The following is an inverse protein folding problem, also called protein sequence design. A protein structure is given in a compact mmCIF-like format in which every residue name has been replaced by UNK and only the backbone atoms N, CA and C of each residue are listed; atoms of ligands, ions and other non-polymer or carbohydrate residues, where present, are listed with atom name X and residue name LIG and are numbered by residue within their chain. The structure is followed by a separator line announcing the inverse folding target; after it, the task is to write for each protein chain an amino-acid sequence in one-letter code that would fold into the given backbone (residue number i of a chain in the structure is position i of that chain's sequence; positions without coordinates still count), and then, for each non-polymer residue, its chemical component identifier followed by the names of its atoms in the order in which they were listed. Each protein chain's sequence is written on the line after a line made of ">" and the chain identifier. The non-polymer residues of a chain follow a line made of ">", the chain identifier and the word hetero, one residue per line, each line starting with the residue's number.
data_IF_894907346396
#
_entry.id   IF_894907346396
#
_cell.length_a   1.000
_cell.length_b   1.000
_cell.length_c   1.000
_cell.angle_alpha   90.00
_cell.angle_beta   90.00
_cell.angle_gamma   90.00
#
_symmetry.space_group_name_H-M   'P 1'
#
loop_
_entity.id
_entity.type
_entity.pdbx_description
1 polymer ?
#
# COMPACT_ATOMS: atom_id res chain seq x y z
N UNK A 1 2.47 0.09 -31.95
CA UNK A 1 3.21 1.15 -32.26
C UNK A 1 3.04 2.92 -31.75
N UNK A 2 4.43 3.05 -30.99
CA UNK A 2 4.25 4.40 -30.25
C UNK A 2 4.45 5.38 -30.88
N UNK A 3 3.37 6.34 -31.37
CA UNK A 3 3.49 7.22 -31.45
C UNK A 3 4.30 8.63 -31.51
N UNK A 4 5.62 8.56 -31.06
CA UNK A 4 6.89 9.59 -30.76
C UNK A 4 6.25 10.80 -31.79
N UNK A 5 6.04 11.88 -30.84
CA UNK A 5 5.85 13.41 -31.00
C UNK A 5 3.92 13.80 -31.56
N UNK A 6 3.01 13.21 -30.43
CA UNK A 6 1.50 14.13 -30.88
C UNK A 6 1.70 14.92 -28.82
N UNK A 7 1.62 15.82 -29.23
CA UNK A 7 1.31 16.59 -28.25
C UNK A 7 -0.04 16.42 -27.48
N UNK A 8 -0.12 15.30 -26.02
CA UNK A 8 -0.99 15.20 -25.67
C UNK A 8 -1.58 16.07 -24.42
N UNK A 9 -2.45 16.60 -25.00
CA UNK A 9 -3.20 17.58 -24.05
C UNK A 9 -3.74 16.76 -22.67
N UNK A 10 -3.57 17.43 -21.70
CA UNK A 10 -3.59 16.82 -20.35
C UNK A 10 -3.91 18.47 -19.13
N UNK A 11 -4.80 17.87 -18.18
CA UNK A 11 -5.41 18.49 -17.13
C UNK A 11 -4.73 18.56 -15.90
N UNK A 12 -3.58 19.77 -15.35
CA UNK A 12 -2.96 19.49 -14.33
C UNK A 12 -3.65 19.86 -12.79
N UNK A 13 -4.46 18.83 -11.98
CA UNK A 13 -4.66 19.14 -10.83
C UNK A 13 -4.18 19.42 -10.15
N UNK A 14 -3.84 20.52 -9.11
CA UNK A 14 -2.46 21.10 -8.24
C UNK A 14 -3.68 20.93 -6.84
N UNK A 15 -3.04 20.57 -5.85
CA UNK A 15 -3.74 20.72 -4.83
C UNK A 15 -2.54 20.57 -3.43
N UNK A 16 -2.52 21.31 -2.45
CA UNK A 16 -1.95 21.34 -1.22
C UNK A 16 -2.18 20.79 -0.23
N UNK A 17 -1.51 20.45 0.73
CA UNK A 17 -1.51 19.72 1.68
C UNK A 17 -0.79 20.44 3.10
N UNK A 18 -1.25 21.23 3.83
CA UNK A 18 -0.33 21.47 5.57
C UNK A 18 0.10 20.05 6.34
N UNK A 19 -0.59 18.98 5.81
CA UNK A 19 0.48 17.55 6.35
C UNK A 19 1.54 17.45 5.98
N UNK A 20 1.91 17.64 4.67
CA UNK A 20 2.66 16.74 3.69
C UNK A 20 3.31 18.11 3.84
N UNK A 21 2.90 19.18 3.68
CA UNK A 21 4.55 20.06 3.75
C UNK A 21 5.33 20.03 5.22
N UNK A 22 4.49 19.75 6.19
CA UNK A 22 5.61 19.75 7.41
C UNK A 22 5.72 18.63 7.50
N UNK A 23 5.46 17.35 6.53
CA UNK A 23 6.39 16.39 6.71
C UNK A 23 7.58 15.93 5.24
N UNK A 24 7.76 16.86 4.96
CA UNK A 24 8.70 17.26 3.62
C UNK A 24 9.64 17.80 4.25
N UNK A 25 9.16 19.12 4.76
CA UNK A 25 10.25 19.85 5.83
C UNK A 25 11.11 19.22 6.70
N UNK A 26 9.81 18.41 7.54
CA UNK A 26 11.03 17.18 8.38
C UNK A 26 12.15 16.20 7.84
N UNK A 27 11.53 15.63 7.00
CA UNK A 27 12.43 14.51 6.01
C UNK A 27 13.69 15.53 5.26
N UNK A 28 13.31 16.80 4.75
CA UNK A 28 14.56 17.36 4.50
C UNK A 28 15.58 17.84 5.27
N UNK A 29 15.20 18.59 6.36
CA UNK A 29 15.70 18.94 7.33
C UNK A 29 16.51 17.46 7.96
N UNK A 30 16.49 16.78 8.43
CA UNK A 30 17.37 15.39 8.45
C UNK A 30 18.18 15.05 7.24
N UNK A 31 17.99 15.08 6.01
CA UNK A 31 18.99 15.17 4.77
C UNK A 31 19.78 15.98 4.72
N UNK A 32 19.45 17.79 5.25
CA UNK A 32 20.34 18.87 5.63
C UNK A 32 21.86 18.44 6.33
N UNK A 33 21.00 17.69 7.57
CA UNK A 33 21.70 17.72 8.70
C UNK A 33 23.06 16.06 8.24
N UNK A 34 22.31 15.47 7.40
CA UNK A 34 23.12 14.69 7.26
C UNK A 34 24.44 15.18 6.35
N UNK A 35 24.10 16.02 5.17
CA UNK A 35 24.82 16.87 4.06
C UNK A 35 25.83 17.31 4.88
N UNK A 36 25.32 18.00 5.94
CA UNK A 36 26.14 18.70 6.58
C UNK A 36 27.69 18.27 7.13
N UNK A 37 27.00 16.85 7.97
CA UNK A 37 27.87 15.36 8.67
C UNK A 37 28.93 15.46 7.69
N UNK A 38 28.68 15.02 6.17
CA UNK A 38 29.58 14.68 5.69
C UNK A 38 30.70 15.64 4.83
N UNK A 39 29.93 16.92 4.57
CA UNK A 39 31.14 17.89 4.23
C UNK A 39 31.86 18.08 5.68
N UNK A 40 32.00 18.13 7.33
CA UNK A 40 32.12 18.13 8.35
C UNK A 40 33.34 17.31 8.15
N UNK A 41 33.06 15.95 7.81
CA UNK A 41 33.58 14.81 7.64
C UNK A 41 35.07 14.68 6.91
N UNK A 42 34.70 15.18 5.78
CA UNK A 42 35.17 15.06 4.43
C UNK A 42 35.06 13.93 3.73
N UNK A 43 33.94 13.55 4.17
CA UNK A 43 33.74 12.06 3.30
C UNK A 43 32.46 11.95 2.35
N UNK A 44 32.71 12.52 1.63
CA UNK A 44 31.96 12.63 0.62
C UNK A 44 32.25 12.27 -1.12
N UNK A 45 31.36 11.46 -1.87
CA UNK A 45 31.56 11.33 -3.10
C UNK A 45 30.38 11.95 -4.12
N UNK A 46 31.32 12.27 -5.02
CA UNK A 46 30.57 13.43 -6.05
C UNK A 46 29.38 12.26 -7.06
N UNK A 47 29.15 11.35 -6.32
CA UNK A 47 27.77 10.47 -7.47
C UNK A 47 26.63 10.81 -6.24
N UNK A 48 25.53 11.86 -6.94
CA UNK A 48 23.99 11.39 -6.45
C UNK A 48 23.42 10.11 -6.79
N UNK A 49 23.06 9.35 -5.63
CA UNK A 49 22.61 7.81 -6.07
C UNK A 49 20.85 8.09 -6.36
N UNK A 50 20.35 8.56 -5.72
CA UNK A 50 18.62 8.52 -5.94
C UNK A 50 18.46 10.36 -5.34
N UNK A 51 17.04 10.38 -5.95
CA UNK A 51 16.62 11.74 -5.44
C UNK A 51 16.35 12.08 -3.43
N UNK A 52 16.36 10.97 -3.16
CA UNK A 52 16.60 11.55 -2.09
C UNK A 52 18.01 11.23 -1.12
N UNK A 53 19.25 11.59 -1.62
CA UNK A 53 20.51 11.06 -1.37
C UNK A 53 20.89 12.83 -1.16
N UNK A 54 21.26 13.04 0.35
CA UNK A 54 22.21 14.04 1.21
C UNK A 54 22.75 14.78 -0.05
N UNK A 55 23.65 13.75 -0.43
CA UNK A 55 24.57 14.69 -1.45
C UNK A 55 24.06 15.77 -2.32
N UNK A 56 23.26 15.31 -3.12
CA UNK A 56 22.10 16.61 -3.55
C UNK A 56 22.16 18.07 -2.94
N UNK A 57 22.75 17.96 -2.16
CA UNK A 57 22.93 19.57 -1.19
C UNK A 57 23.79 20.04 -1.32
N UNK A 58 25.10 19.01 -1.66
CA UNK A 58 26.69 19.15 -1.52
C UNK A 58 26.89 20.07 -2.71
N UNK A 59 27.00 21.30 -3.06
CA UNK A 59 27.92 22.13 -3.82
C UNK A 59 29.22 22.15 -3.68
N UNK A 60 30.00 22.17 -4.99
CA UNK A 60 31.35 22.20 -4.96
C UNK A 60 31.95 23.22 -5.53
N UNK A 61 32.93 24.65 -4.98
CA UNK A 61 34.01 25.42 -5.30
C UNK A 61 35.40 25.49 -5.66
N UNK A 62 35.44 25.46 -7.13
CA UNK A 62 36.84 25.81 -7.28
C UNK A 62 37.60 27.46 -7.26
N UNK A 63 36.64 28.19 -6.74
CA UNK A 63 36.93 29.21 -6.33
C UNK A 63 36.61 30.22 -4.97
N UNK A 64 37.71 30.75 -4.66
CA UNK A 64 36.85 31.96 -3.42
C UNK A 64 36.07 32.89 -4.13
N UNK A 65 35.46 33.60 -2.72
CA UNK A 65 34.50 34.39 -3.25
C UNK A 65 35.54 35.64 -4.05
N UNK A 66 36.65 35.81 -3.47
CA UNK A 66 37.34 37.26 -4.01
C UNK A 66 37.81 36.78 -4.97
N UNK A 67 37.69 35.70 -6.03
CA UNK A 67 38.25 35.28 -7.16
C UNK A 67 39.47 34.41 -7.54
N UNK A 68 40.18 34.07 -6.38
CA UNK A 68 40.87 33.34 -5.98
C UNK A 68 40.61 31.81 -6.24
N UNK A 69 41.57 31.17 -7.66
CA UNK A 69 41.13 29.52 -7.77
C UNK A 69 41.82 28.87 -6.69
N UNK A 70 40.89 28.02 -5.63
CA UNK A 70 41.55 27.35 -4.84
C UNK A 70 42.04 25.58 -5.68
N UNK A 71 43.31 25.88 -4.92
CA UNK A 71 43.87 24.07 -5.58
C UNK A 71 43.16 22.96 -5.18
N UNK A 72 42.27 23.17 -4.30
CA UNK A 72 41.34 22.18 -3.92
C UNK A 72 39.90 22.19 -3.88
N UNK A 73 38.83 21.51 -4.79
CA UNK A 73 37.33 21.58 -4.38
C UNK A 73 37.09 21.78 -2.77
N UNK A 74 36.39 22.58 -2.95
CA UNK A 74 35.79 23.02 -1.33
C UNK A 74 34.32 22.58 -1.64
N UNK A 75 33.70 21.44 -0.75
CA UNK A 75 32.30 21.50 -0.46
C UNK A 75 31.43 22.52 0.51
N UNK A 76 30.43 22.61 -0.12
CA UNK A 76 29.44 23.52 0.72
C UNK A 76 28.46 22.98 0.50
N UNK A 77 27.09 23.70 1.44
CA UNK A 77 26.31 23.38 1.40
C UNK A 77 24.97 24.16 0.59
N UNK A 78 24.63 23.74 -0.23
CA UNK A 78 24.25 24.26 -1.32
C UNK A 78 22.57 24.92 -1.50
N UNK A 79 22.30 25.96 -0.38
CA UNK A 79 21.03 26.52 -0.17
C UNK A 79 20.24 26.93 -1.25
N UNK A 80 20.69 26.90 -2.54
CA UNK A 80 19.48 27.50 -3.44
C UNK A 80 18.94 26.25 -4.12
N UNK A 81 19.50 25.13 -4.08
CA UNK A 81 18.93 23.88 -3.98
C UNK A 81 17.54 23.56 -2.97
N UNK A 82 18.00 23.73 -1.81
CA UNK A 82 17.29 23.83 -0.89
C UNK A 82 15.67 24.37 -0.90
N UNK A 83 16.43 25.96 -1.31
CA UNK A 83 15.49 26.83 -1.16
C UNK A 83 13.81 26.26 -2.26
N UNK A 84 14.65 25.89 -3.67
CA UNK A 84 13.76 25.59 -5.19
C UNK A 84 13.07 24.31 -4.40
N UNK A 85 14.08 23.65 -3.73
CA UNK A 85 12.74 21.95 -3.05
C UNK A 85 11.52 22.57 -2.49
N UNK A 86 12.04 23.38 -1.28
CA UNK A 86 10.85 24.32 -0.36
C UNK A 86 9.96 24.72 -0.89
N UNK A 87 10.05 25.39 -2.03
CA UNK A 87 9.07 26.00 -2.80
C UNK A 87 7.71 24.86 -3.17
N UNK A 88 7.86 23.75 -3.19
CA UNK A 88 7.05 22.67 -4.02
C UNK A 88 6.50 21.92 -2.70
N UNK A 89 7.09 22.54 -1.56
CA UNK A 89 6.35 21.59 -0.55
C UNK A 89 5.07 21.63 -0.12
N UNK A 90 4.62 20.32 0.00
CA UNK A 90 2.93 20.12 0.59
C UNK A 90 2.30 20.26 -0.79
N UNK A 91 2.70 20.56 -1.89
CA UNK A 91 1.46 20.56 -3.16
C UNK A 91 1.88 19.05 -3.88
N UNK A 92 0.90 18.60 -4.24
CA UNK A 92 0.40 17.00 -4.91
C UNK A 92 0.15 17.74 -6.17
N UNK A 93 0.31 17.34 -7.48
CA UNK A 93 0.08 16.95 -9.00
C UNK A 93 -0.80 16.47 -9.79
N UNK A 94 -1.54 15.84 -10.24
CA UNK A 94 -2.17 14.73 -11.18
C UNK A 94 -2.41 15.13 -12.49
N UNK A 95 -1.52 14.44 -13.15
CA UNK A 95 -2.36 14.80 -14.46
C UNK A 95 -3.30 14.22 -15.24
N UNK A 96 -4.31 14.57 -16.01
CA UNK A 96 -5.38 13.63 -16.34
C UNK A 96 -6.37 14.06 -17.87
N UNK A 97 -6.59 13.28 -18.20
CA UNK A 97 -7.13 13.49 -19.74
C UNK A 97 -8.59 13.42 -19.51
N UNK A 98 -8.88 13.24 -18.52
CA UNK A 98 -10.63 13.62 -18.21
C UNK A 98 -10.96 15.05 -18.08
N UNK A 99 -11.23 15.63 -18.87
CA UNK A 99 -11.58 16.92 -18.95
C UNK A 99 -13.08 17.58 -18.76
N UNK A 100 -14.10 16.79 -18.46
CA UNK A 100 -15.99 16.56 -18.41
C UNK A 100 -15.36 16.40 -17.11
N UNK A 101 -14.56 15.97 -16.12
CA UNK A 101 -14.54 15.74 -14.81
C UNK A 101 -14.31 16.97 -13.85
N UNK A 102 -15.27 17.01 -12.87
CA UNK A 102 -14.72 18.45 -11.52
C UNK A 102 -13.71 17.80 -11.17
N UNK A 103 -12.74 18.88 -10.21
CA UNK A 103 -11.43 18.44 -9.80
C UNK A 103 -11.79 18.04 -8.77
N UNK A 104 -12.45 18.10 -7.39
CA UNK A 104 -12.97 17.45 -6.50
C UNK A 104 -13.50 15.60 -6.87
N UNK A 105 -13.80 15.70 -7.74
CA UNK A 105 -14.13 14.19 -8.74
C UNK A 105 -12.50 13.05 -9.15
N UNK A 106 -11.79 14.13 -9.21
CA UNK A 106 -10.33 13.64 -9.68
C UNK A 106 -9.58 13.24 -8.79
N UNK A 107 -9.39 14.48 -7.42
CA UNK A 107 -8.93 14.17 -6.11
C UNK A 107 -9.71 13.16 -5.58
N UNK A 108 -10.94 13.04 -5.76
CA UNK A 108 -11.53 11.84 -5.02
C UNK A 108 -11.01 10.44 -5.72
N UNK A 109 -11.08 10.22 -6.92
CA UNK A 109 -10.79 8.88 -7.72
C UNK A 109 -8.97 9.31 -6.98
N UNK A 110 -8.10 9.98 -7.68
CA UNK A 110 -6.29 9.99 -7.51
C UNK A 110 -6.57 9.51 -5.72
N UNK A 111 -6.85 9.48 -4.82
CA UNK A 111 -7.39 9.50 -3.22
C UNK A 111 -7.35 7.94 -3.17
N UNK A 112 -8.49 7.21 -4.12
CA UNK A 112 -8.59 5.59 -4.21
C UNK A 112 -7.47 5.02 -4.46
N UNK A 113 -5.91 5.42 -5.18
CA UNK A 113 -5.48 4.46 -5.58
C UNK A 113 -4.72 3.48 -4.56
N UNK A 114 -4.95 4.29 -3.33
CA UNK A 114 -4.29 2.89 -1.89
C UNK A 114 -4.96 1.88 -1.96
N UNK A 115 -6.37 1.83 -2.82
CA UNK A 115 -7.05 0.34 -2.58
C UNK A 115 -6.64 -0.51 -3.73
N UNK A 116 -6.24 0.04 -4.75
CA UNK A 116 -5.28 -0.60 -5.65
C UNK A 116 -4.12 -1.33 -4.87
N UNK A 117 -3.19 -0.25 -4.05
CA UNK A 117 -2.34 -0.98 -3.80
C UNK A 117 -2.11 -2.32 -2.86
N UNK A 118 -3.15 -1.97 -2.29
CA UNK A 118 -3.83 -2.72 -1.18
C UNK A 118 -4.12 -4.05 -1.71
N UNK A 119 -5.00 -3.97 -2.80
CA UNK A 119 -5.81 -5.26 -3.41
C UNK A 119 -4.06 -6.06 -3.94
N UNK A 120 -3.11 -5.19 -4.26
CA UNK A 120 -2.02 -5.77 -4.87
C UNK A 120 -1.06 -6.24 -3.71
N UNK A 121 -0.52 -5.56 -2.32
CA UNK A 121 -0.53 -6.17 -1.39
C UNK A 121 -1.05 -7.29 -0.86
N UNK A 122 -2.20 -7.39 -0.65
CA UNK A 122 -2.82 -8.52 0.08
C UNK A 122 -2.99 -10.14 -1.13
N UNK A 123 -2.76 -9.84 -2.17
CA UNK A 123 -2.34 -11.25 -3.51
C UNK A 123 -1.09 -11.29 -3.44
N UNK A 124 -0.26 -10.19 -3.09
CA UNK A 124 0.98 -10.98 -2.64
C UNK A 124 1.20 -11.74 -1.47
N UNK A 125 0.91 -10.88 -0.23
CA UNK A 125 1.09 -11.66 1.03
C UNK A 125 0.32 -12.71 1.56
N UNK A 126 -0.86 -12.19 1.56
CA UNK A 126 -1.99 -13.11 2.06
C UNK A 126 -2.31 -14.29 1.19
N UNK A 127 -1.76 -14.13 0.04
CA UNK A 127 -2.57 -15.22 -1.32
C UNK A 127 -1.50 -15.54 -2.11
N UNK A 128 -0.13 -15.19 -1.30
CA UNK A 128 0.80 -15.97 -1.98
C UNK A 128 0.89 -15.91 -3.75
N UNK A 129 0.53 -14.55 -4.00
CA UNK A 129 0.22 -14.49 -5.62
C UNK A 129 1.48 -14.36 -6.27
N UNK A 130 2.74 -14.30 -5.45
CA UNK A 130 4.20 -14.21 -5.86
C UNK A 130 4.71 -15.28 -4.92
N UNK A 131 6.24 -15.73 -4.96
CA UNK A 131 6.56 -16.03 -7.07
C UNK A 131 5.59 -17.13 -7.25
N UNK A 132 5.37 -17.15 -8.11
CA UNK A 132 4.73 -18.02 -9.12
C UNK A 132 5.39 -19.17 -9.49
N UNK A 133 5.60 -20.08 -9.11
CA UNK A 133 6.74 -21.73 -9.64
C UNK A 133 5.74 -22.15 -10.85
N UNK A 134 5.64 -21.69 -11.96
CA UNK A 134 4.87 -22.62 -13.03
C UNK A 134 5.40 -22.34 -13.88
N UNK A 135 5.41 -23.12 -15.01
CA UNK A 135 6.60 -22.80 -16.25
C UNK A 135 5.33 -22.53 -17.63
N UNK A 136 4.25 -23.49 -17.04
CA UNK A 136 3.42 -23.09 -18.61
C UNK A 136 2.59 -21.99 -18.12
N UNK A 137 2.46 -21.28 -19.58
CA UNK A 137 1.32 -19.84 -19.61
C UNK A 137 0.27 -19.91 -19.26
N UNK A 138 -0.47 -21.22 -19.66
CA UNK A 138 -1.97 -21.53 -19.42
C UNK A 138 -1.72 -21.70 -17.82
N UNK A 139 -0.93 -22.00 -17.05
CA UNK A 139 -0.95 -22.22 -15.67
C UNK A 139 -0.79 -21.36 -14.87
N UNK A 140 0.13 -20.05 -15.34
CA UNK A 140 0.26 -19.04 -14.67
C UNK A 140 -0.85 -17.78 -14.92
N UNK A 141 -1.57 -17.87 -15.87
CA UNK A 141 -2.54 -17.33 -16.08
C UNK A 141 -3.58 -17.82 -15.00
N UNK A 142 -4.34 -18.98 -15.36
CA UNK A 142 -5.03 -19.75 -14.11
C UNK A 142 -4.65 -19.83 -12.75
N UNK A 143 -3.12 -19.50 -11.88
CA UNK A 143 -2.86 -19.13 -10.71
C UNK A 143 -3.52 -17.79 -10.36
N UNK A 144 -2.99 -16.74 -11.24
CA UNK A 144 -3.26 -15.44 -10.82
C UNK A 144 -4.96 -15.18 -11.22
N UNK A 145 -5.69 -15.86 -12.10
CA UNK A 145 -6.80 -15.65 -11.83
C UNK A 145 -7.65 -16.40 -10.81
N UNK A 146 -7.23 -17.35 -10.15
CA UNK A 146 -7.08 -18.09 -8.15
C UNK A 146 -6.78 -17.19 -7.63
N UNK A 147 -6.14 -16.43 -7.54
CA UNK A 147 -5.84 -15.20 -6.87
C UNK A 147 -6.59 -14.09 -6.53
N UNK A 148 -7.08 -13.69 -7.73
CA UNK A 148 -7.89 -12.08 -8.24
C UNK A 148 -9.30 -12.76 -7.55
N UNK A 149 -9.97 -13.90 -7.95
CA UNK A 149 -10.73 -14.33 -7.50
C UNK A 149 -10.67 -14.52 -5.93
N UNK A 150 -10.50 -15.06 -5.20
CA UNK A 150 -10.14 -15.24 -4.08
C UNK A 150 -9.88 -13.78 -3.47
N UNK A 151 -9.19 -12.74 -4.09
CA UNK A 151 -9.42 -11.10 -4.07
C UNK A 151 -10.79 -10.50 -4.00
N UNK A 152 -11.61 -11.04 -5.00
CA UNK A 152 -13.06 -10.29 -5.24
C UNK A 152 -13.76 -11.43 -4.26
N UNK A 153 -13.81 -12.03 -3.75
CA UNK A 153 -14.85 -13.40 -2.79
C UNK A 153 -13.80 -12.48 -1.10
N UNK A 154 -12.86 -12.31 -1.06
CA UNK A 154 -12.73 -11.00 -0.24
C UNK A 154 -12.84 -9.76 0.39
N UNK A 155 -13.00 -8.94 -0.64
CA UNK A 155 -13.10 -8.02 -0.39
C UNK A 155 -14.77 -7.91 -0.31
N UNK A 156 -15.89 -9.02 -1.01
CA UNK A 156 -17.16 -9.16 -0.49
C UNK A 156 -17.26 -9.60 0.89
N UNK A 157 -16.30 -10.20 1.46
CA UNK A 157 -16.85 -10.71 2.91
C UNK A 157 -16.06 -9.16 3.65
N UNK A 158 -15.05 -8.75 3.38
CA UNK A 158 -14.45 -7.31 3.83
C UNK A 158 -16.03 -6.09 3.92
N UNK A 159 -16.00 -5.94 3.08
CA UNK A 159 -17.45 -4.85 3.13
C UNK A 159 -18.36 -5.58 3.76
N UNK A 160 -18.99 -6.67 3.88
CA UNK A 160 -19.99 -7.67 4.78
C UNK A 160 -20.14 -7.35 6.37
N UNK A 161 -18.64 -7.40 6.66
CA UNK A 161 -18.16 -7.10 8.27
C UNK A 161 -17.80 -5.61 8.27
N UNK A 162 -18.19 -4.62 7.37
CA UNK A 162 -17.71 -3.42 7.36
C UNK A 162 -16.72 -2.27 7.63
N UNK A 163 -15.80 -3.55 6.94
CA UNK A 163 -14.60 -2.95 6.96
C UNK A 163 -13.70 -2.84 8.37
N UNK A 164 -14.06 -3.35 9.17
CA UNK A 164 -13.77 -3.34 10.62
C UNK A 164 -12.85 -3.77 11.04
N UNK A 165 -12.02 -5.00 9.92
CA UNK A 165 -11.47 -6.28 10.76
C UNK A 165 -10.15 -5.99 9.38
N UNK A 166 -8.82 -6.53 9.44
CA UNK A 166 -7.36 -6.69 8.61
C UNK A 166 -7.56 -8.20 7.85
N UNK A 167 -7.07 -7.91 6.74
CA UNK A 167 -7.15 -8.92 5.92
C UNK A 167 -6.24 -10.29 6.68
N UNK A 168 -5.67 -9.92 7.49
CA UNK A 168 -5.00 -11.08 8.39
C UNK A 168 -5.91 -11.43 9.15
N UNK A 169 -6.36 -10.72 10.11
CA UNK A 169 -7.04 -11.13 11.03
C UNK A 169 -8.41 -12.19 10.50
N UNK A 170 -9.06 -12.04 9.10
CA UNK A 170 -10.03 -12.49 8.70
C UNK A 170 -9.81 -13.61 8.63
N UNK A 171 -8.37 -13.69 7.40
CA UNK A 171 -8.11 -15.19 7.28
C UNK A 171 -7.47 -16.06 7.83
N UNK A 172 -6.84 -15.01 8.90
CA UNK A 172 -6.06 -16.65 10.30
C UNK A 172 -7.62 -16.98 11.08
N UNK A 173 -8.61 -16.06 11.55
CA UNK A 173 -9.87 -16.56 12.02
C UNK A 173 -10.95 -17.49 11.13
N UNK A 174 -10.63 -17.72 9.74
CA UNK A 174 -11.15 -18.38 8.73
C UNK A 174 -10.22 -19.60 8.90
N UNK A 175 -9.08 -19.59 9.03
CA UNK A 175 -8.16 -20.84 8.92
C UNK A 175 -8.60 -21.32 10.43
N UNK A 176 -8.43 -21.36 11.30
CA UNK A 176 -9.18 -21.43 13.05
C UNK A 176 -10.10 -21.76 13.36
N UNK A 177 -11.09 -21.18 12.78
CA UNK A 177 -12.26 -21.33 12.69
C UNK A 177 -13.05 -23.29 12.21
N UNK A 178 -12.26 -23.95 13.05
CA UNK A 178 -12.32 -25.58 12.90
C UNK A 178 -13.46 -25.85 13.73
N UNK A 179 -14.47 -26.78 13.08
CA UNK A 179 -15.32 -28.07 14.14
C UNK A 179 -14.77 -29.21 14.42
N UNK A 180 -14.83 -29.72 15.23
CA UNK A 180 -14.03 -31.22 15.71
C UNK A 180 -15.25 -31.89 16.15
N UNK A 181 -15.19 -33.14 15.39
CA UNK A 181 -16.24 -34.51 15.31
C UNK A 181 -15.64 -35.28 15.99
N UNK A 182 -15.71 -35.20 17.19
CA UNK A 182 -15.24 -36.52 18.39
C UNK A 182 -15.67 -37.99 18.67
N UNK A 183 -17.27 -37.98 17.34
CA UNK A 183 -17.41 -39.50 17.57
C UNK A 183 -19.06 -39.19 16.76
N UNK A 184 -19.21 -39.94 16.09
CA UNK A 184 -20.31 -40.20 14.72
C UNK A 184 -21.34 -39.85 15.61
N UNK A 185 -21.77 -39.93 16.55
CA UNK A 185 -23.16 -39.79 17.00
C UNK A 185 -23.16 -38.60 18.14
N UNK A 186 -21.98 -37.66 18.26
CA UNK A 186 -21.95 -36.55 19.48
C UNK A 186 -22.11 -35.36 18.42
N UNK A 187 -22.02 -35.91 17.24
CA UNK A 187 -22.19 -33.63 16.30
C UNK A 187 -21.10 -33.22 16.11
N UNK A 188 -20.74 -31.87 15.72
CA UNK A 188 -19.86 -30.94 16.06
C UNK A 188 -19.82 -30.39 17.10
N UNK A 189 -18.36 -30.10 17.78
CA UNK A 189 -18.29 -29.18 18.65
C UNK A 189 -17.10 -28.25 17.95
N UNK A 190 -16.92 -26.93 18.28
CA UNK A 190 -16.17 -25.80 18.43
C UNK A 190 -14.90 -25.95 18.86
N UNK A 191 -13.82 -25.74 17.67
CA UNK A 191 -12.52 -26.29 18.50
C UNK A 191 -11.69 -24.86 18.13
N UNK A 192 -12.64 -23.71 18.41
CA UNK A 192 -12.00 -21.85 18.47
C UNK A 192 -12.63 -21.53 19.25
N UNK A 193 -12.03 -20.80 19.41
CA UNK A 193 -12.35 -19.49 20.46
C UNK A 193 -13.05 -18.21 19.92
N UNK A 194 -13.95 -18.21 20.80
CA UNK A 194 -15.00 -16.84 20.06
C UNK A 194 -14.42 -15.10 20.25
N UNK A 195 -14.42 -14.48 20.00
CA UNK A 195 -13.82 -13.39 19.65
C UNK A 195 -15.11 -12.49 18.85
N UNK A 196 -14.95 -11.34 18.83
CA UNK A 196 -15.88 -10.47 18.29
C UNK A 196 -16.00 -9.96 16.87
N UNK A 197 -15.04 -10.49 16.32
CA UNK A 197 -15.00 -11.25 14.26
C UNK A 197 -15.32 -12.74 14.22
N UNK A 198 -15.37 -13.65 15.54
CA UNK A 198 -16.16 -15.16 15.09
C UNK A 198 -17.56 -14.16 14.98
N UNK A 199 -18.05 -13.61 15.93
CA UNK A 199 -19.46 -13.11 16.48
C UNK A 199 -19.77 -12.51 15.11
N UNK A 200 -19.23 -11.44 14.75
CA UNK A 200 -19.89 -10.68 12.97
C UNK A 200 -20.04 -11.34 11.93
N UNK A 201 -18.76 -12.60 12.08
CA UNK A 201 -19.04 -13.79 10.90
C UNK A 201 -20.36 -14.49 11.04
N UNK A 202 -21.21 -14.77 12.20
CA UNK A 202 -22.61 -15.43 12.57
C UNK A 202 -23.50 -14.94 12.49
N UNK A 203 -23.51 -13.63 12.66
CA UNK A 203 -24.33 -12.37 12.31
C UNK A 203 -24.71 -12.60 11.40
N UNK A 204 -23.31 -12.02 10.36
CA UNK A 204 -23.24 -11.33 8.92
C UNK A 204 -23.94 -12.70 8.11
N UNK A 205 -23.55 -13.98 8.43
CA UNK A 205 -24.37 -15.31 7.92
C UNK A 205 -25.09 -16.23 8.37
N UNK A 206 -25.50 -15.52 9.76
CA UNK A 206 -27.00 -15.84 9.76
C UNK A 206 -26.66 -17.49 10.96
N UNK A 207 -25.94 -17.91 11.26
CA UNK A 207 -25.76 -19.14 11.89
C UNK A 207 -24.91 -18.79 13.02
N UNK A 208 -25.04 -19.77 13.88
CA UNK A 208 -23.66 -19.68 15.15
C UNK A 208 -23.37 -21.39 15.84
N UNK A 209 -21.75 -21.69 15.51
CA UNK A 209 -21.29 -22.57 16.28
C UNK A 209 -20.54 -22.78 17.24
N UNK A 210 -20.37 -21.79 17.96
CA UNK A 210 -19.76 -21.34 19.40
C UNK A 210 -20.09 -21.69 20.43
N UNK A 211 -21.54 -22.23 20.96
CA UNK A 211 -21.56 -22.26 22.18
C UNK A 211 -22.57 -23.52 22.22
N UNK A 212 -22.62 -24.73 21.33
CA UNK A 212 -23.71 -25.65 21.38
C UNK A 212 -22.43 -26.53 20.56
N UNK A 213 -22.80 -27.92 20.94
CA UNK A 213 -23.02 -28.92 20.34
C UNK A 213 -23.94 -29.19 18.84
N UNK A 214 -23.09 -28.78 17.38
CA UNK A 214 -23.99 -28.84 16.19
C UNK A 214 -23.86 -30.66 16.10
N UNK A 215 -25.89 -31.10 15.87
CA UNK A 215 -25.95 -31.94 15.17
C UNK A 215 -25.50 -32.15 13.71
N UNK A 216 -25.43 -33.08 13.15
CA UNK A 216 -25.55 -33.66 11.49
C UNK A 216 -26.70 -32.82 11.01
N UNK A 217 -27.92 -33.03 11.58
CA UNK A 217 -28.94 -32.12 11.03
C UNK A 217 -28.87 -30.75 10.85
N UNK A 218 -28.59 -30.04 12.07
CA UNK A 218 -28.00 -28.79 12.40
C UNK A 218 -27.01 -28.07 11.14
N UNK A 219 -25.90 -28.98 11.19
CA UNK A 219 -24.64 -28.43 10.07
C UNK A 219 -25.18 -28.40 8.74
N UNK A 220 -26.03 -29.99 8.26
CA UNK A 220 -26.34 -29.36 6.97
C UNK A 220 -27.19 -28.65 6.49
N UNK A 221 -28.61 -27.76 8.14
CA UNK A 221 -28.91 -26.58 7.83
C UNK A 221 -27.98 -25.34 7.48
N UNK A 222 -26.90 -25.02 8.23
CA UNK A 222 -26.42 -24.17 8.22
C UNK A 222 -25.31 -24.14 7.07
N UNK A 223 -25.13 -25.46 5.95
CA UNK A 223 -24.30 -25.28 4.92
C UNK A 223 -25.18 -25.21 4.05
N UNK A 224 -26.38 -25.46 4.28
CA UNK A 224 -27.32 -24.79 3.42
C UNK A 224 -28.33 -23.25 3.07
N UNK A 225 -28.23 -22.45 4.49
CA UNK A 225 -28.69 -21.26 4.33
C UNK A 225 -27.14 -19.99 3.71
N UNK A 226 -25.95 -21.09 4.68
CA UNK A 226 -25.00 -19.83 3.82
C UNK A 226 -24.62 -20.13 2.16
N UNK A 227 -25.24 -20.95 1.94
CA UNK A 227 -25.08 -21.20 0.45
C UNK A 227 -26.08 -20.29 -0.17
N UNK A 228 -27.22 -20.03 0.00
CA UNK A 228 -28.26 -19.24 -0.27
C UNK A 228 -27.50 -18.04 -0.43
N UNK A 229 -27.36 -17.27 0.49
CA UNK A 229 -26.70 -15.59 0.80
C UNK A 229 -25.63 -15.24 0.40
#
# INVERSE_FOLDING_TARGET
>A
MVLKDAPLEQHLVVSFSLKYHRYQRRIRGGQIERAQELINHGTYKQRIKNQNDPYRFIGHQVMTNDGEVCSQDVPFLNTNVIQEEEMYDGFYAVCTNLEDMGIDEIIRINKKRWEIEECFRIMKTEFKSRPAYHSKEERIRAHFLTCYIALFVFRILEKKLNEKYTCEEIIDTLRTMMMSRPGEKLGYIPAYTRTDLTDALHETFGFRTDYEITTDVNMKKIIRTTKKK
#
